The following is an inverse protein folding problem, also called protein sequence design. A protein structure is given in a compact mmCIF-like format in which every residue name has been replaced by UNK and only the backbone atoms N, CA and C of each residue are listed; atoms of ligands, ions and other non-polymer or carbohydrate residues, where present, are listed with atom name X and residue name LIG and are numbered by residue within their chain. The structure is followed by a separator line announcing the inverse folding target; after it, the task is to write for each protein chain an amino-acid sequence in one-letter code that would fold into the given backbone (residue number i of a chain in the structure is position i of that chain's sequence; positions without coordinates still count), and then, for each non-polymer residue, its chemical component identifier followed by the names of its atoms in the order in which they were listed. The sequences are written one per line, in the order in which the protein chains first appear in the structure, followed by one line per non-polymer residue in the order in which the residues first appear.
data_IF_395865084159
#
_entry.id   IF_395865084159
#
_cell.length_a   1.000
_cell.length_b   1.000
_cell.length_c   1.000
_cell.angle_alpha   90.00
_cell.angle_beta   90.00
_cell.angle_gamma   90.00
#
_symmetry.space_group_name_H-M   'P 1'
#
loop_
_entity.id
_entity.type
_entity.pdbx_description
1 polymer ?
#
# COMPACT_ATOMS: atom_id res chain seq x y z
N UNK A 1 -22.94 22.14 5.32
CA UNK A 1 -22.94 22.85 3.82
C UNK A 1 -21.21 21.81 4.40
N UNK A 2 -20.77 21.00 3.39
CA UNK A 2 -19.05 21.05 3.39
C UNK A 2 -18.87 21.25 2.52
N UNK A 3 -17.36 22.34 2.56
CA UNK A 3 -16.98 23.22 2.19
C UNK A 3 -16.63 22.84 0.53
N UNK A 4 -17.26 23.06 -0.78
CA UNK A 4 -16.78 22.62 -1.75
C UNK A 4 -15.48 22.57 -3.10
N UNK A 5 -14.47 22.93 -2.17
CA UNK A 5 -12.93 23.11 -1.94
C UNK A 5 -12.19 22.10 -1.66
N UNK A 6 -12.69 20.61 -1.58
CA UNK A 6 -11.96 19.71 -1.49
C UNK A 6 -10.68 19.18 -2.81
N UNK A 7 -9.96 19.98 -2.83
CA UNK A 7 -8.48 19.23 -3.49
C UNK A 7 -8.90 17.95 -4.32
N UNK A 8 -8.87 17.90 -5.52
CA UNK A 8 -8.14 16.18 -6.32
C UNK A 8 -7.02 15.82 -5.23
N UNK A 9 -6.65 14.74 -5.53
CA UNK A 9 -6.01 13.69 -5.12
C UNK A 9 -4.60 14.56 -6.16
N UNK A 10 -3.98 15.23 -5.92
CA UNK A 10 -2.91 15.65 -7.07
C UNK A 10 -2.11 14.84 -7.51
N UNK A 11 -2.10 14.54 -8.83
CA UNK A 11 -0.54 13.75 -9.01
C UNK A 11 0.53 13.82 -9.00
N UNK A 12 1.48 13.21 -8.41
CA UNK A 12 2.78 13.60 -7.42
C UNK A 12 3.93 14.06 -8.80
N UNK A 13 4.28 14.83 -8.83
CA UNK A 13 5.97 14.91 -9.94
C UNK A 13 6.07 13.59 -9.38
N UNK A 14 6.34 12.81 -10.06
CA UNK A 14 7.17 11.59 -10.17
C UNK A 14 8.75 11.21 -9.72
N UNK A 15 9.12 12.44 -10.68
CA UNK A 15 10.62 12.43 -11.22
C UNK A 15 11.15 13.62 -9.80
N UNK A 16 10.54 14.51 -9.42
CA UNK A 16 10.81 15.35 -8.20
C UNK A 16 10.90 14.86 -7.19
N UNK A 17 9.56 13.88 -6.76
CA UNK A 17 9.62 12.66 -5.59
C UNK A 17 10.98 11.99 -5.57
N UNK A 18 11.13 10.84 -6.70
CA UNK A 18 12.02 10.00 -6.77
C UNK A 18 13.51 10.43 -6.83
N UNK A 19 13.96 11.66 -7.40
CA UNK A 19 15.21 12.89 -7.02
C UNK A 19 15.01 13.07 -5.50
N UNK A 20 14.47 13.59 -4.78
CA UNK A 20 13.97 13.89 -3.24
C UNK A 20 14.17 12.82 -2.07
N UNK A 21 13.64 11.64 -2.68
CA UNK A 21 13.84 10.21 -2.32
C UNK A 21 15.09 9.65 -2.53
N UNK A 22 16.17 10.00 -3.10
CA UNK A 22 17.24 9.54 -3.64
C UNK A 22 18.24 10.02 -2.94
N UNK A 23 17.80 11.50 -2.72
CA UNK A 23 18.97 12.74 -2.15
C UNK A 23 18.96 12.16 -0.28
N UNK A 24 17.67 12.00 0.04
CA UNK A 24 17.18 11.83 1.11
C UNK A 24 18.17 10.32 1.61
N UNK A 25 17.93 9.13 0.96
CA UNK A 25 19.02 8.40 0.79
C UNK A 25 20.30 7.75 0.74
N UNK A 26 20.91 8.92 -0.17
CA UNK A 26 21.98 9.31 -0.23
C UNK A 26 22.80 10.05 0.96
N UNK A 27 22.35 11.24 1.16
CA UNK A 27 22.72 11.35 2.77
C UNK A 27 23.06 10.57 4.06
N UNK A 28 21.73 9.52 4.09
CA UNK A 28 21.77 8.64 5.12
C UNK A 28 22.77 7.79 5.34
N UNK A 29 23.23 7.16 3.68
CA UNK A 29 24.28 5.85 3.12
C UNK A 29 25.67 6.93 3.81
N UNK A 30 25.72 8.69 3.42
CA UNK A 30 27.44 9.25 3.41
C UNK A 30 27.39 9.29 5.20
N UNK A 31 26.28 9.52 5.83
CA UNK A 31 25.99 10.25 7.45
C UNK A 31 26.75 8.59 7.93
N UNK A 32 26.02 7.43 7.77
CA UNK A 32 26.62 6.06 8.03
C UNK A 32 27.97 5.87 8.05
N UNK A 33 28.60 6.24 6.11
CA UNK A 33 29.94 5.78 6.20
C UNK A 33 30.93 7.01 7.10
N UNK A 34 30.36 7.61 7.56
CA UNK A 34 31.15 8.94 8.18
C UNK A 34 31.20 8.52 9.39
N UNK A 35 30.17 7.81 10.02
CA UNK A 35 30.28 7.20 11.68
C UNK A 35 31.21 6.09 11.48
N UNK A 36 31.66 5.63 10.55
CA UNK A 36 32.40 3.99 10.75
C UNK A 36 31.60 3.07 10.09
N UNK A 37 30.30 3.05 9.67
CA UNK A 37 29.53 2.14 9.42
C UNK A 37 30.22 0.69 8.71
N UNK A 38 30.32 0.04 8.52
CA UNK A 38 30.96 -1.09 7.76
C UNK A 38 30.12 -1.44 6.67
N UNK A 39 28.96 -1.66 6.52
CA UNK A 39 27.84 -1.83 5.74
C UNK A 39 26.90 -0.81 5.67
N UNK A 40 25.79 -0.40 5.06
CA UNK A 40 24.26 0.00 5.38
C UNK A 40 23.96 -0.40 4.57
N UNK A 41 22.45 0.16 4.33
CA UNK A 41 21.18 -0.11 3.27
C UNK A 41 20.15 0.97 3.87
N UNK A 42 19.44 1.38 2.71
CA UNK A 42 18.28 2.52 3.01
C UNK A 42 16.78 2.02 2.23
N UNK A 43 16.19 2.36 2.42
CA UNK A 43 14.96 2.39 1.76
C UNK A 43 14.21 4.02 2.22
N UNK A 44 13.98 4.98 1.22
CA UNK A 44 13.25 5.75 1.12
C UNK A 44 11.58 5.89 0.60
N UNK A 45 10.53 6.63 1.15
CA UNK A 45 9.64 6.31 0.43
C UNK A 45 8.37 7.24 0.63
N UNK A 46 7.67 7.87 -0.22
CA UNK A 46 6.35 8.63 -0.11
C UNK A 46 5.16 7.76 -0.94
N UNK A 47 4.21 7.73 0.21
CA UNK A 47 2.97 7.05 -0.51
C UNK A 47 1.74 8.62 -0.12
N UNK A 48 0.77 8.26 -1.31
CA UNK A 48 -0.30 9.25 -1.43
C UNK A 48 -1.39 8.51 -1.43
N UNK A 49 -2.71 8.37 -0.98
CA UNK A 49 -3.64 7.80 -0.68
C UNK A 49 -5.25 8.30 -0.84
N UNK A 50 -6.24 7.87 -1.22
CA UNK A 50 -7.65 8.78 -1.19
C UNK A 50 -8.37 7.34 -1.10
N UNK A 51 -8.92 7.45 0.05
CA UNK A 51 -9.85 6.01 0.33
C UNK A 51 -10.90 6.35 0.98
N UNK A 52 -12.18 6.07 0.30
CA UNK A 52 -13.75 6.19 0.64
C UNK A 52 -14.37 5.10 1.11
N UNK A 53 -14.90 4.85 2.35
CA UNK A 53 -15.58 3.87 2.50
C UNK A 53 -17.04 4.65 2.71
N UNK A 54 -18.42 3.79 2.25
CA UNK A 54 -19.87 4.17 2.27
C UNK A 54 -20.24 2.44 3.05
N UNK A 55 -21.33 3.43 3.74
CA UNK A 55 -22.41 2.24 3.97
C UNK A 55 -23.66 2.75 4.23
N UNK A 56 -24.74 1.73 3.93
CA UNK A 56 -25.85 2.02 3.92
C UNK A 56 -26.40 3.36 2.73
N UNK A 57 -25.46 3.67 1.26
CA UNK A 57 -25.87 4.88 0.89
C UNK A 57 -24.86 6.10 2.02
N UNK A 58 -24.99 6.40 2.77
CA UNK A 58 -23.82 7.28 3.28
C UNK A 58 -22.03 7.31 3.82
N UNK A 59 -21.74 8.24 3.08
CA UNK A 59 -19.95 8.09 3.51
C UNK A 59 -19.46 7.74 4.95
N UNK A 60 -19.40 6.32 5.05
CA UNK A 60 -18.37 6.33 6.54
C UNK A 60 -17.46 7.26 6.98
N UNK A 61 -15.96 6.78 5.83
CA UNK A 61 -14.63 7.69 5.74
C UNK A 61 -14.50 7.95 5.00
N UNK A 62 -13.79 8.66 4.75
CA UNK A 62 -12.80 9.55 3.68
C UNK A 62 -11.65 10.06 4.41
N UNK A 63 -10.65 9.72 3.67
CA UNK A 63 -8.89 9.70 3.88
C UNK A 63 -8.16 10.15 2.92
N UNK A 64 -7.70 11.11 3.28
CA UNK A 64 -6.51 11.58 2.34
C UNK A 64 -5.14 10.98 3.16
N UNK A 65 -3.97 10.70 2.63
CA UNK A 65 -3.15 10.03 3.24
C UNK A 65 -1.96 10.78 2.24
N UNK A 66 -0.73 11.24 3.15
CA UNK A 66 0.56 11.64 2.40
C UNK A 66 1.37 11.08 3.61
N UNK A 67 1.82 9.61 3.24
CA UNK A 67 3.01 9.42 4.35
C UNK A 67 4.41 9.23 3.60
N UNK A 68 5.41 9.82 4.34
CA UNK A 68 6.99 9.39 3.64
C UNK A 68 7.44 8.50 5.08
N UNK A 69 8.38 7.87 4.67
CA UNK A 69 9.26 7.39 5.80
C UNK A 69 10.65 6.72 5.11
N UNK A 70 11.67 6.87 6.16
CA UNK A 70 13.16 6.46 5.55
C UNK A 70 12.99 5.18 6.68
N UNK A 71 13.80 4.52 6.50
CA UNK A 71 14.35 3.28 7.25
C UNK A 71 15.92 3.36 6.67
N UNK A 72 16.78 2.88 7.68
CA UNK A 72 18.09 2.19 7.38
C UNK A 72 18.05 1.19 8.52
N UNK A 73 18.88 0.19 7.75
CA UNK A 73 19.77 -0.95 8.54
C UNK A 73 21.47 -0.65 8.44
N UNK A 74 22.13 -0.72 9.40
CA UNK A 74 23.46 -0.54 9.76
C UNK A 74 24.03 -1.71 10.06
N UNK A 75 25.51 -2.18 9.63
CA UNK A 75 25.96 -3.50 9.74
C UNK A 75 27.06 -3.01 10.52
N UNK A 76 27.65 -3.20 11.93
CA UNK A 76 29.38 -3.33 12.57
C UNK A 76 29.41 -5.26 12.07
N UNK A 77 30.61 -5.31 11.20
CA UNK A 77 30.92 -6.91 10.95
C UNK A 77 29.16 -7.74 10.57
N UNK A 78 28.72 -8.30 11.28
CA UNK A 78 27.79 -9.39 11.31
C UNK A 78 26.55 -8.23 12.67
N UNK A 79 26.46 -7.43 13.43
CA UNK A 79 25.89 -6.91 14.01
C UNK A 79 25.45 -6.08 13.46
N UNK A 80 23.86 -6.19 13.25
CA UNK A 80 22.88 -5.15 12.81
C UNK A 80 21.91 -4.20 13.28
N UNK A 81 22.17 -2.77 12.88
CA UNK A 81 20.92 -1.82 13.84
C UNK A 81 19.89 -1.57 12.68
N UNK A 82 18.69 -1.06 13.26
CA UNK A 82 17.69 -0.97 12.22
C UNK A 82 17.08 0.26 13.01
N UNK A 83 16.98 1.66 12.17
CA UNK A 83 15.98 1.86 12.88
C UNK A 83 15.06 2.68 11.77
N UNK A 84 14.05 3.65 11.88
CA UNK A 84 12.88 4.77 10.94
C UNK A 84 12.73 5.81 11.26
N UNK A 85 12.11 7.04 10.37
CA UNK A 85 12.14 7.79 10.55
C UNK A 85 11.03 7.88 9.26
N UNK A 86 9.11 8.40 10.33
CA UNK A 86 8.89 9.34 9.05
C UNK A 86 8.99 11.16 8.46
N UNK A 87 10.16 11.46 8.96
CA UNK A 87 10.73 12.51 8.93
C UNK A 87 11.83 12.83 8.04
N UNK A 88 11.70 13.19 6.96
CA UNK A 88 13.03 12.92 5.93
C UNK A 88 14.17 14.20 6.42
N UNK A 89 13.48 15.38 6.83
CA UNK A 89 14.81 16.29 7.05
C UNK A 89 16.02 15.52 7.45
N UNK A 90 17.07 16.70 7.30
CA UNK A 90 18.34 15.97 6.99
C UNK A 90 18.86 15.79 8.48
N UNK A 91 18.54 16.59 9.10
CA UNK A 91 18.73 16.44 10.93
C UNK A 91 18.24 15.56 11.36
N UNK A 92 17.26 14.75 11.22
CA UNK A 92 16.36 13.88 11.43
C UNK A 92 16.78 12.37 10.94
N UNK A 93 17.62 12.85 9.78
CA UNK A 93 17.80 11.28 8.54
C UNK A 93 19.30 10.89 9.62
N UNK A 94 19.77 12.31 10.19
CA UNK A 94 21.30 12.06 10.56
C UNK A 94 21.09 11.36 11.76
N UNK A 95 20.17 11.49 13.14
CA UNK A 95 19.57 11.21 14.13
C UNK A 95 18.92 9.91 14.15
N UNK A 96 18.35 9.39 12.91
CA UNK A 96 18.08 7.81 12.57
C UNK A 96 18.99 7.05 12.18
N UNK A 97 20.18 7.67 11.47
CA UNK A 97 21.41 7.09 11.12
C UNK A 97 22.33 6.60 12.66
N UNK A 98 22.20 7.58 13.38
CA UNK A 98 23.11 7.70 14.72
C UNK A 98 22.22 6.37 15.82
N UNK A 99 20.92 6.73 15.59
CA UNK A 99 20.63 5.65 16.61
C UNK A 99 20.25 4.14 16.02
N UNK A 100 20.48 4.03 14.50
CA UNK A 100 20.60 2.61 13.85
C UNK A 100 22.04 1.89 14.27
N UNK A 101 23.57 3.14 14.09
CA UNK A 101 24.71 2.58 14.34
C UNK A 101 24.79 2.15 16.22
N UNK A 102 24.26 2.83 17.13
CA UNK A 102 24.39 2.65 18.54
C UNK A 102 23.19 1.18 18.60
N UNK A 103 22.04 1.03 18.01
CA UNK A 103 21.82 -0.20 18.23
C UNK A 103 22.76 -1.50 17.68
N UNK A 104 23.50 -0.94 16.39
CA UNK A 104 24.59 -2.11 15.72
C UNK A 104 25.18 -2.35 17.16
N UNK A 105 26.17 -1.48 17.60
CA UNK A 105 27.31 -1.39 18.59
C UNK A 105 26.78 -2.64 20.08
N UNK A 106 25.41 -2.47 19.92
CA UNK A 106 24.78 -3.39 21.54
C UNK A 106 23.97 -4.87 20.36
N UNK A 107 24.27 -5.19 19.40
CA UNK A 107 23.18 -6.42 19.09
C UNK A 107 23.91 -7.23 18.61
N UNK A 108 23.61 -8.47 19.11
CA UNK A 108 24.55 -10.01 18.93
C UNK A 108 25.00 -10.13 17.18
N UNK A 109 25.84 -10.56 17.12
CA UNK A 109 26.12 -10.93 15.76
C UNK A 109 26.05 -11.82 14.90
N UNK A 110 25.03 -12.38 14.08
CA UNK A 110 24.07 -12.77 13.45
C UNK A 110 25.30 -13.34 12.00
N UNK A 111 25.93 -14.19 11.69
CA UNK A 111 26.34 -14.75 10.36
C UNK A 111 25.57 -14.48 9.30
N UNK A 112 24.18 -14.55 9.27
CA UNK A 112 23.23 -14.39 8.43
C UNK A 112 23.13 -12.72 7.95
N UNK A 113 23.57 -11.72 8.70
CA UNK A 113 23.39 -10.82 8.76
C UNK A 113 24.46 -9.98 7.67
N UNK A 114 24.02 -8.69 6.67
CA UNK A 114 24.95 -8.02 5.96
C UNK A 114 24.27 -7.97 4.45
N UNK A 115 25.13 -7.36 3.67
CA UNK A 115 24.30 -7.29 2.67
C UNK A 115 24.91 -7.97 1.41
N UNK A 116 23.69 -8.14 0.15
CA UNK A 116 23.58 -9.21 -0.56
C UNK A 116 25.15 -8.80 -1.22
N UNK A 117 25.62 -9.71 -1.84
CA UNK A 117 26.94 -10.21 -2.80
C UNK A 117 26.76 -8.80 -3.66
N UNK A 118 27.47 -7.91 -4.30
CA UNK A 118 27.74 -6.97 -5.35
C UNK A 118 27.03 -7.85 -6.72
N UNK A 119 28.07 -9.06 -7.16
CA UNK A 119 27.67 -10.14 -8.33
C UNK A 119 26.53 -10.27 -8.41
N UNK A 120 25.32 -10.48 -7.20
CA UNK A 120 23.78 -10.20 -7.00
C UNK A 120 22.86 -9.51 -7.48
N UNK A 121 24.14 -8.02 -7.58
CA UNK A 121 22.73 -6.77 -7.25
C UNK A 121 22.23 -6.87 -8.95
N UNK A 122 21.15 -6.50 -8.81
CA UNK A 122 20.60 -5.39 -10.57
C UNK A 122 21.03 -5.25 -10.82
N UNK A 123 21.58 -5.57 -12.32
CA UNK A 123 22.62 -4.31 -12.83
C UNK A 123 21.48 -3.82 -14.20
N UNK A 124 20.34 -4.26 -14.53
CA UNK A 124 19.04 -3.80 -15.30
C UNK A 124 18.11 -3.81 -14.23
N UNK A 125 17.24 -2.70 -15.11
CA UNK A 125 15.60 -2.90 -14.31
C UNK A 125 14.81 -2.20 -15.45
N UNK A 126 14.55 -3.61 -15.65
CA UNK A 126 12.99 -3.80 -16.74
C UNK A 126 12.29 -2.78 -16.45
N UNK A 127 11.53 -1.99 -17.68
CA UNK A 127 9.90 -1.04 -17.03
C UNK A 127 8.79 -2.46 -17.15
N UNK A 128 8.12 -2.28 -15.46
CA UNK A 128 7.44 -3.19 -15.48
C UNK A 128 5.71 -2.45 -15.32
N UNK A 129 5.53 -1.41 -16.37
CA UNK A 129 4.36 -0.45 -16.75
C UNK A 129 3.56 -0.78 -15.41
N UNK A 130 4.12 -0.21 -14.33
CA UNK A 130 3.60 -0.03 -12.87
C UNK A 130 2.84 1.49 -12.87
N UNK A 131 2.87 2.23 -13.52
CA UNK A 131 2.82 3.96 -13.37
C UNK A 131 1.44 4.46 -14.59
N UNK A 132 0.54 4.72 -13.89
CA UNK A 132 -0.43 5.18 -14.50
C UNK A 132 -1.55 6.33 -14.01
N UNK A 133 -0.59 7.43 -13.87
CA UNK A 133 -1.20 8.23 -13.07
C UNK A 133 -2.80 9.00 -13.25
N UNK A 134 -3.44 8.87 -12.39
CA UNK A 134 -5.12 9.20 -12.75
C UNK A 134 -5.53 9.81 -11.54
N UNK A 135 -5.43 11.75 -11.76
CA UNK A 135 -6.33 11.84 -10.65
C UNK A 135 -7.52 11.80 -10.36
N UNK A 136 -7.87 11.84 -9.00
CA UNK A 136 -9.26 11.39 -8.84
C UNK A 136 -9.85 12.16 -7.53
N UNK A 137 -10.73 13.21 -7.58
CA UNK A 137 -11.32 13.47 -6.30
C UNK A 137 -12.04 13.11 -5.47
N UNK A 138 -12.59 13.17 -4.21
CA UNK A 138 -13.44 12.89 -3.39
C UNK A 138 -14.59 12.60 -3.45
N UNK A 139 -15.26 13.47 -4.64
CA UNK A 139 -16.65 13.48 -4.78
C UNK A 139 -16.79 12.06 -5.78
N UNK A 140 -15.71 12.01 -7.03
CA UNK A 140 -15.77 11.07 -7.95
C UNK A 140 -15.68 9.92 -7.50
N UNK A 141 -14.73 9.64 -5.94
CA UNK A 141 -15.07 8.07 -5.55
C UNK A 141 -15.51 7.95 -4.34
N UNK A 142 -16.31 8.92 -3.89
CA UNK A 142 -17.40 8.72 -3.16
C UNK A 142 -19.01 8.24 -4.05
N UNK A 143 -19.14 8.58 -4.95
CA UNK A 143 -20.15 8.29 -6.16
C UNK A 143 -19.63 7.13 -6.38
N UNK A 144 -18.47 6.53 -6.80
CA UNK A 144 -18.08 5.23 -7.31
C UNK A 144 -18.69 3.82 -6.10
N UNK A 145 -18.37 4.53 -5.03
CA UNK A 145 -18.59 3.68 -3.74
C UNK A 145 -19.92 3.64 -3.25
N UNK A 146 -20.83 4.39 -3.41
CA UNK A 146 -21.69 4.61 -3.56
C UNK A 146 -22.87 3.68 -4.54
N UNK A 147 -22.42 3.52 -6.13
CA UNK A 147 -22.54 3.06 -7.37
C UNK A 147 -22.72 1.56 -7.03
N UNK A 148 -21.36 1.18 -6.45
CA UNK A 148 -20.84 0.32 -6.05
C UNK A 148 -22.00 -0.62 -4.93
N UNK A 149 -21.72 0.11 -3.87
CA UNK A 149 -22.90 -0.69 -3.04
C UNK A 149 -24.22 -1.07 -3.39
N UNK A 150 -24.77 0.44 -4.09
CA UNK A 150 -25.72 0.14 -4.55
C UNK A 150 -26.56 -0.57 -5.37
N UNK A 151 -25.34 -1.42 -6.60
CA UNK A 151 -26.11 -2.50 -7.27
C UNK A 151 -25.73 -3.80 -6.22
N UNK A 152 -24.77 -3.73 -5.43
CA UNK A 152 -25.14 -4.89 -4.70
C UNK A 152 -26.05 -5.42 -3.97
N UNK A 153 -26.70 -3.65 -3.55
CA UNK A 153 -28.20 -4.10 -3.02
C UNK A 153 -29.09 -4.41 -3.42
N UNK A 154 -28.95 -4.06 -5.20
CA UNK A 154 -30.46 -4.50 -5.82
C UNK A 154 -30.48 -6.06 -5.61
N UNK A 155 -30.33 -7.14 -4.90
CA UNK A 155 -30.38 -8.33 -5.25
C UNK A 155 -31.00 -8.52 -3.46
N UNK A 156 -32.67 -8.91 -3.91
CA UNK A 156 -33.49 -9.09 -3.02
C UNK A 156 -32.89 -10.20 -1.96
N UNK A 157 -32.14 -10.79 -1.90
CA UNK A 157 -31.63 -12.06 -1.22
C UNK A 157 -30.51 -11.22 0.11
N UNK A 158 -29.86 -9.90 -0.34
CA UNK A 158 -29.11 -9.25 0.60
C UNK A 158 -30.24 -8.75 1.47
N UNK A 159 -29.71 -8.95 2.31
CA UNK A 159 -30.44 -8.60 3.46
C UNK A 159 -30.00 -7.01 4.80
N UNK A 160 -28.04 -6.81 4.17
CA UNK A 160 -27.24 -5.59 5.09
C UNK A 160 -25.90 -5.68 4.31
N UNK A 161 -25.82 -4.71 4.33
CA UNK A 161 -23.96 -3.97 3.46
C UNK A 161 -22.69 -3.63 4.56
N UNK A 162 -21.96 -4.33 4.52
CA UNK A 162 -21.05 -3.98 5.53
C UNK A 162 -19.72 -2.95 4.78
N UNK A 163 -20.50 -2.41 3.39
CA UNK A 163 -19.65 -0.96 2.89
C UNK A 163 -19.62 -1.64 1.80
N UNK A 164 -19.11 -0.45 0.75
CA UNK A 164 -18.15 -0.40 -0.10
C UNK A 164 -17.06 0.58 -0.65
N UNK A 165 -16.32 -0.06 -0.97
CA UNK A 165 -14.87 1.24 -0.64
C UNK A 165 -14.10 1.17 -2.24
N UNK A 166 -14.08 2.53 -2.40
CA UNK A 166 -13.17 3.09 -3.63
C UNK A 166 -11.93 4.00 -3.15
N UNK A 167 -10.73 3.41 -3.77
CA UNK A 167 -9.44 3.98 -3.42
C UNK A 167 -8.55 4.23 -4.97
N UNK A 168 -7.69 5.19 -4.42
CA UNK A 168 -6.54 5.27 -5.70
C UNK A 168 -5.45 5.24 -4.59
N UNK A 169 -4.01 4.98 -5.08
CA UNK A 169 -2.89 5.55 -4.05
C UNK A 169 -1.56 5.38 -5.50
N UNK A 170 -1.10 6.17 -5.12
CA UNK A 170 0.67 6.40 -5.73
C UNK A 170 1.54 6.14 -4.52
N UNK A 171 2.78 5.41 -5.26
CA UNK A 171 3.82 5.03 -4.13
C UNK A 171 5.30 4.70 -5.05
N UNK A 172 5.77 5.59 -4.57
CA UNK A 172 7.46 5.53 -4.88
C UNK A 172 8.32 5.69 -3.93
N UNK A 173 9.67 4.75 -4.40
CA UNK A 173 10.47 4.61 -3.16
C UNK A 173 11.42 4.07 -4.02
N UNK A 174 12.77 4.64 -3.19
CA UNK A 174 14.23 4.34 -3.57
C UNK A 174 14.63 3.32 -2.98
N UNK A 175 15.44 2.49 -2.89
CA UNK A 175 16.79 1.61 -2.15
C UNK A 175 17.78 1.77 -2.54
N UNK A 176 19.13 2.16 -1.96
CA UNK A 176 20.06 2.35 -1.76
C UNK A 176 20.89 1.27 -0.67
N UNK A 177 22.26 0.71 -0.97
CA UNK A 177 23.29 0.64 -0.39
C UNK A 177 24.95 0.70 -0.15
N UNK A 178 25.22 0.44 0.55
CA UNK A 178 26.59 0.67 0.64
C UNK A 178 27.65 0.69 -0.32
N UNK A 179 27.06 -0.41 -0.97
CA UNK A 179 27.45 -1.28 -2.10
C UNK A 179 27.81 -0.76 -3.54
N UNK A 180 26.81 0.36 -3.77
CA UNK A 180 26.85 1.19 -5.08
C UNK A 180 25.44 1.00 -5.57
N UNK A 181 24.54 0.71 -5.26
CA UNK A 181 23.08 -0.04 -5.68
C UNK A 181 22.27 1.24 -5.27
N UNK A 182 21.99 1.44 -5.94
CA UNK A 182 20.03 2.16 -6.38
C UNK A 182 19.04 1.81 -7.01
N UNK A 183 18.25 1.55 -6.69
CA UNK A 183 17.32 1.35 -7.34
C UNK A 183 15.78 1.55 -6.94
N UNK A 184 14.70 2.65 -8.03
CA UNK A 184 13.72 3.23 -7.89
C UNK A 184 12.52 2.62 -8.41
N UNK A 185 11.57 2.97 -7.57
CA UNK A 185 10.50 2.35 -7.88
C UNK A 185 9.34 2.61 -7.52
N UNK A 186 8.09 2.73 -8.78
CA UNK A 186 7.00 3.59 -8.44
C UNK A 186 5.59 2.84 -8.73
N UNK A 187 4.41 3.50 -8.48
CA UNK A 187 3.44 3.02 -8.82
C UNK A 187 2.29 3.39 -8.77
N UNK A 188 1.10 2.77 -9.68
CA UNK A 188 0.09 3.39 -9.44
C UNK A 188 -1.23 1.77 -8.97
N UNK A 189 -1.88 2.29 -8.16
CA UNK A 189 -2.83 1.70 -7.55
C UNK A 189 -4.23 2.28 -7.56
N UNK A 190 -5.35 1.59 -8.12
CA UNK A 190 -7.00 1.59 -8.40
C UNK A 190 -7.35 0.52 -7.69
N UNK A 191 -8.64 0.52 -6.81
CA UNK A 191 -9.31 -0.36 -6.05
C UNK A 191 -10.55 -0.55 -5.85
N UNK A 192 -11.78 -0.95 -6.00
CA UNK A 192 -12.66 -0.94 -5.26
C UNK A 192 -12.96 -2.71 -4.75
N UNK A 193 -14.41 -2.40 -3.66
CA UNK A 193 -14.32 -3.76 -3.36
C UNK A 193 -16.42 -2.75 -2.76
N UNK A 194 -16.80 -4.11 -2.76
CA UNK A 194 -18.16 -4.45 -2.19
C UNK A 194 -18.33 -5.41 -0.92
N UNK A 195 -18.90 -5.68 -0.16
CA UNK A 195 -18.92 -6.49 1.37
C UNK A 195 -20.57 -6.15 1.48
N UNK A 196 -21.09 -7.48 1.48
CA UNK A 196 -22.00 -7.73 1.70
C UNK A 196 -22.69 -9.10 2.58
N UNK A 197 -23.92 -8.32 2.93
CA UNK A 197 -24.73 -9.62 4.36
C UNK A 197 -26.15 -10.04 3.81
N UNK A 198 -26.14 -11.50 3.13
CA UNK A 198 -26.99 -12.23 3.11
C UNK A 198 -27.69 -13.12 4.38
N UNK A 199 -29.17 -13.44 4.19
CA UNK A 199 -30.21 -14.05 5.27
C UNK A 199 -30.08 -13.56 6.51
N UNK A 200 -30.55 -14.05 7.37
CA UNK A 200 -30.89 -13.23 9.04
C UNK A 200 -30.66 -14.48 10.34
N UNK A 201 -30.39 -13.99 11.21
CA UNK A 201 -29.80 -14.64 12.47
C UNK A 201 -28.74 -15.48 12.31
N UNK A 202 -28.63 -16.65 12.47
CA UNK A 202 -27.33 -17.62 12.48
C UNK A 202 -27.61 -18.14 11.34
N UNK A 203 -28.57 -17.79 10.18
CA UNK A 203 -28.67 -18.27 8.54
C UNK A 203 -27.34 -17.17 7.87
N UNK A 204 -26.96 -16.11 8.49
CA UNK A 204 -26.47 -14.67 8.03
C UNK A 204 -25.29 -15.56 7.35
N UNK A 205 -24.76 -14.73 6.67
CA UNK A 205 -23.49 -15.27 5.40
C UNK A 205 -23.02 -13.76 4.75
N UNK A 206 -21.83 -13.91 4.74
CA UNK A 206 -20.49 -12.36 4.30
C UNK A 206 -20.02 -13.11 3.33
N UNK A 207 -19.58 -12.37 2.47
CA UNK A 207 -19.27 -12.35 1.22
C UNK A 207 -18.28 -11.04 0.48
N UNK A 208 -17.68 -10.66 -0.37
CA UNK A 208 -17.28 -9.61 -0.93
C UNK A 208 -16.86 -10.19 -2.56
N UNK A 209 -16.78 -8.88 -3.16
CA UNK A 209 -15.81 -8.92 -4.22
C UNK A 209 -14.88 -7.40 -4.61
N UNK A 210 -13.74 -7.71 -5.27
CA UNK A 210 -13.49 -6.55 -5.43
C UNK A 210 -12.24 -6.86 -6.42
N UNK A 211 -12.04 -5.78 -7.35
CA UNK A 211 -11.09 -5.39 -8.28
C UNK A 211 -10.20 -4.65 -7.77
N UNK A 212 -8.57 -4.87 -8.74
CA UNK A 212 -7.81 -3.47 -8.38
C UNK A 212 -6.87 -3.66 -9.26
N UNK A 213 -6.52 -2.94 -10.48
CA UNK A 213 -5.64 -2.48 -10.72
C UNK A 213 -4.63 -1.22 -10.97
N UNK A 214 -3.68 -1.53 -12.12
CA UNK A 214 -2.38 -0.32 -12.23
C UNK A 214 -2.96 0.89 -12.81
N UNK A 215 -3.57 0.32 -13.73
CA UNK A 215 -4.40 1.65 -14.39
C UNK A 215 -6.11 1.81 -14.09
N UNK A 216 -6.49 3.08 -14.10
CA UNK A 216 -7.79 3.20 -13.64
C UNK A 216 -8.75 2.91 -14.76
N UNK A 217 -9.01 2.98 -16.02
CA UNK A 217 -9.23 2.28 -17.14
C UNK A 217 -9.52 0.76 -16.57
N UNK A 218 -8.46 0.00 -16.60
CA UNK A 218 -8.60 -1.69 -16.58
C UNK A 218 -9.83 -2.09 -15.63
N UNK A 219 -9.96 -1.21 -14.30
CA UNK A 219 -11.06 -1.46 -13.45
C UNK A 219 -12.43 -1.75 -14.03
N UNK A 220 -13.01 -2.93 -13.85
CA UNK A 220 -14.28 -3.59 -14.15
C UNK A 220 -15.26 -1.97 -13.72
N UNK A 221 -16.65 -2.26 -14.12
CA UNK A 221 -17.75 -1.52 -13.77
C UNK A 221 -17.71 -1.63 -12.35
N UNK A 222 -18.14 -0.61 -11.35
CA UNK A 222 -18.34 -0.44 -10.28
C UNK A 222 -19.87 -1.44 -10.25
N UNK A 223 -20.75 -1.43 -10.93
CA UNK A 223 -22.03 -2.35 -11.02
C UNK A 223 -21.39 -3.54 -10.78
N UNK A 224 -20.43 -4.23 -11.74
CA UNK A 224 -20.52 -5.38 -11.79
C UNK A 224 -19.56 -6.22 -10.46
N UNK A 225 -18.86 -5.35 -9.77
CA UNK A 225 -17.97 -5.19 -8.42
C UNK A 225 -19.03 -5.38 -7.42
N UNK A 226 -20.22 -4.81 -7.50
CA UNK A 226 -21.57 -4.58 -6.55
C UNK A 226 -22.32 -6.19 -6.81
N UNK A 227 -22.29 -6.32 -8.03
CA UNK A 227 -23.31 -7.45 -8.36
C UNK A 227 -22.61 -9.06 -8.00
N UNK A 228 -21.36 -9.10 -8.76
CA UNK A 228 -20.17 -10.00 -8.30
C UNK A 228 -20.53 -10.64 -6.82
N UNK A 229 -20.38 -9.33 -5.90
CA UNK A 229 -20.61 -9.45 -4.30
C UNK A 229 -21.78 -9.83 -3.84
N UNK A 230 -22.77 -9.75 -4.50
CA UNK A 230 -23.86 -10.09 -4.27
C UNK A 230 -24.22 -11.38 -4.95
N UNK A 231 -24.18 -11.97 -5.42
CA UNK A 231 -23.81 -13.30 -6.22
C UNK A 231 -22.73 -14.25 -5.50
N UNK A 232 -21.96 -13.61 -5.14
CA UNK A 232 -21.35 -14.57 -4.03
C UNK A 232 -21.46 -15.13 -2.61
N UNK A 233 -22.23 -13.78 -2.08
CA UNK A 233 -22.82 -13.94 -0.51
C UNK A 233 -24.41 -14.56 -1.17
N UNK A 234 -24.74 -14.65 -1.78
CA UNK A 234 -26.21 -15.53 -1.85
C UNK A 234 -26.15 -16.55 -2.51
N UNK A 235 -24.88 -16.88 -2.76
CA UNK A 235 -24.42 -18.50 -2.76
C UNK A 235 -24.32 -19.40 -1.74
N UNK A 236 -23.34 -18.47 -0.58
CA UNK A 236 -23.16 -19.14 0.60
C UNK A 236 -24.52 -19.87 0.99
N UNK A 237 -26.04 -18.91 1.06
CA UNK A 237 -26.61 -19.28 1.68
C UNK A 237 -27.24 -20.64 1.65
N UNK A 238 -27.60 -21.11 2.84
CA UNK A 238 -28.20 -22.83 3.12
C UNK A 238 -26.58 -23.32 3.21
N UNK A 239 -25.41 -23.15 3.36
CA UNK A 239 -24.52 -23.75 3.26
C UNK A 239 -24.54 -24.97 4.54
N UNK A 240 -24.04 -26.19 4.50
CA UNK A 240 -24.24 -27.33 5.49
C UNK A 240 -22.74 -27.93 5.42
N UNK A 241 -22.73 -28.85 6.86
CA UNK A 241 -21.12 -29.08 7.36
C UNK A 241 -21.49 -30.35 6.13
N UNK A 242 -20.13 -31.21 5.63
CA UNK A 242 -20.12 -32.16 4.98
C UNK A 242 -19.48 -33.06 5.93
N UNK A 243 -19.80 -34.46 5.58
CA UNK A 243 -19.00 -35.67 6.81
C UNK A 243 -17.29 -35.85 5.50
N UNK A 244 -16.88 -35.88 6.58
CA UNK A 244 -15.03 -36.04 6.09
C UNK A 244 -15.21 -37.46 5.05
N UNK A 245 -14.47 -36.96 3.78
CA UNK A 245 -14.41 -37.57 2.72
C UNK A 245 -12.86 -37.25 2.08
N UNK A 246 -12.37 -38.11 1.30
CA UNK A 246 -11.55 -38.17 0.11
C UNK A 246 -12.16 -37.98 -1.28
N UNK A 247 -12.00 -36.65 -1.34
CA UNK A 247 -12.02 -36.66 -3.13
C UNK A 247 -10.99 -35.84 -3.51
N UNK A 248 -10.95 -36.27 -5.29
CA UNK A 248 -9.80 -35.67 -6.01
C UNK A 248 -10.18 -33.70 -6.07
N UNK A 249 -8.92 -33.10 -5.68
CA UNK A 249 -8.86 -31.62 -6.14
C UNK A 249 -8.17 -31.30 -7.41
#
# INVERSE_FOLDING_TARGET
MIDSNMVAQAVPDRDQELSFLADAAQLALDHARGLGADSCETSASVHFGLNVNVRLGEVETLEHSRDRGLGISIYLGNSKGHATSGDLRPETIRKCVEKALDIARFTQADKCNGLAPVDRLAKHFPDLDLWHPQALDADSTTMRALACEAAGLENAKISNSDGATASSSFGLSVYANSNGFIGRRDGTRFSQSCVLIAGEGESMQRDYWYDSRRAFSDLESVEETGHKAARRTVRRLGARNIATCEVPV
#
